data_IF_439565924520
#
_entry.id   IF_439565924520
#
_cell.length_a   1.000
_cell.length_b   1.000
_cell.length_c   1.000
_cell.angle_alpha   90.00
_cell.angle_beta   90.00
_cell.angle_gamma   90.00
#
_symmetry.space_group_name_H-M   'P 1'
#
loop_
_entity.id
_entity.type
_entity.pdbx_description
1 polymer ?
#
# COMPACT_ATOMS: atom_id res chain seq x y z
N UNK A 1 25.41 -11.99 10.46
CA UNK A 1 23.47 -11.41 9.02
C UNK A 1 22.83 -11.36 10.29
N UNK A 2 21.67 -11.99 10.64
CA UNK A 2 20.36 -12.28 10.88
C UNK A 2 20.46 -11.25 11.93
N UNK A 3 21.36 -10.91 13.26
CA UNK A 3 21.34 -10.08 14.38
C UNK A 3 21.00 -8.55 13.73
N UNK A 4 21.93 -8.61 12.88
CA UNK A 4 22.31 -7.46 12.49
C UNK A 4 20.60 -6.96 11.34
N UNK A 5 20.24 -7.66 10.69
CA UNK A 5 18.92 -7.59 10.17
C UNK A 5 17.80 -7.19 11.13
N UNK A 6 17.89 -8.00 12.05
CA UNK A 6 16.56 -7.88 12.79
C UNK A 6 17.16 -6.21 13.57
N UNK A 7 18.07 -5.90 13.90
CA UNK A 7 18.37 -4.27 14.45
C UNK A 7 17.63 -3.69 13.59
N UNK A 8 18.52 -3.86 12.31
CA UNK A 8 18.07 -2.68 10.89
C UNK A 8 16.24 -2.74 10.75
N UNK A 9 15.83 -3.79 10.73
CA UNK A 9 14.28 -4.19 11.04
C UNK A 9 13.52 -3.41 11.95
N UNK A 10 13.82 -3.67 13.03
CA UNK A 10 13.23 -2.84 14.62
C UNK A 10 13.39 -1.64 14.80
N UNK A 11 14.97 -0.92 14.02
CA UNK A 11 15.12 0.52 14.50
C UNK A 11 14.08 1.27 12.93
N UNK A 12 13.30 0.50 11.72
CA UNK A 12 12.25 1.13 11.13
C UNK A 12 11.29 1.02 11.54
N UNK A 13 10.90 -0.10 12.33
CA UNK A 13 9.65 -0.38 12.82
C UNK A 13 9.40 1.01 13.78
N UNK A 14 10.51 1.29 15.10
CA UNK A 14 10.40 2.15 15.81
C UNK A 14 10.84 3.51 15.33
N UNK A 15 11.24 3.58 14.25
CA UNK A 15 11.31 4.79 13.23
C UNK A 15 9.97 5.40 13.05
N UNK A 16 8.77 4.27 12.57
CA UNK A 16 7.57 4.87 11.76
C UNK A 16 6.63 4.80 12.95
N UNK A 17 6.91 3.83 14.00
CA UNK A 17 6.13 4.02 15.60
C UNK A 17 6.29 5.22 16.15
N UNK A 18 7.43 6.22 16.30
CA UNK A 18 8.23 7.17 16.48
C UNK A 18 7.30 8.37 15.59
N UNK A 19 6.98 8.07 14.42
CA UNK A 19 6.22 9.45 13.77
C UNK A 19 5.05 9.03 13.88
N UNK A 20 4.22 8.00 13.96
CA UNK A 20 2.95 8.31 14.09
C UNK A 20 3.06 8.88 15.74
N UNK A 21 3.45 7.80 17.03
CA UNK A 21 3.16 8.80 18.33
C UNK A 21 3.60 10.21 18.34
N UNK A 22 4.57 11.03 17.19
CA UNK A 22 4.69 12.67 17.44
C UNK A 22 3.66 13.21 16.62
N UNK A 23 2.64 12.76 15.76
CA UNK A 23 1.93 13.16 14.94
C UNK A 23 0.41 13.09 16.08
N UNK A 24 0.39 12.11 16.76
CA UNK A 24 -0.67 11.70 17.54
C UNK A 24 -0.53 12.81 18.46
N UNK A 25 0.45 13.00 18.90
CA UNK A 25 0.62 14.18 20.39
C UNK A 25 0.45 15.56 19.44
N UNK A 26 0.80 15.61 18.22
CA UNK A 26 1.00 17.34 17.61
C UNK A 26 -0.53 17.57 17.61
N UNK A 27 -1.41 16.99 17.37
CA UNK A 27 -3.04 17.42 17.05
C UNK A 27 -3.39 17.76 15.80
N UNK A 28 -2.47 17.72 14.87
CA UNK A 28 -2.35 17.61 13.29
C UNK A 28 -2.89 15.98 12.91
N UNK A 29 -3.49 15.43 13.50
CA UNK A 29 -4.85 14.64 13.13
C UNK A 29 -6.20 15.28 12.81
N UNK A 30 -5.76 15.45 10.96
CA UNK A 30 -7.01 14.92 10.59
C UNK A 30 -7.36 13.72 10.68
N UNK A 31 -8.34 13.43 11.72
CA UNK A 31 -8.28 12.30 11.92
C UNK A 31 -7.76 10.91 11.61
N UNK A 32 -6.24 10.71 12.30
CA UNK A 32 -5.91 9.42 12.45
C UNK A 32 -7.27 7.63 12.61
N UNK A 33 -7.83 8.03 10.83
CA UNK A 33 -8.92 7.42 11.15
C UNK A 33 -8.69 5.77 11.85
N UNK A 34 -9.31 5.34 12.30
CA UNK A 34 -9.44 3.71 12.96
C UNK A 34 -9.11 3.04 11.70
N UNK A 35 -8.57 1.88 11.48
CA UNK A 35 -8.43 0.80 10.42
C UNK A 35 -10.03 0.67 10.60
N UNK A 36 -10.08 0.84 9.73
CA UNK A 36 -12.05 0.05 8.95
C UNK A 36 -12.11 -1.38 8.52
N UNK A 37 -12.23 -2.11 9.85
CA UNK A 37 -12.62 -3.59 10.22
C UNK A 37 -13.22 -4.26 8.38
N UNK A 38 -13.85 -3.33 8.34
CA UNK A 38 -14.46 -4.16 6.62
C UNK A 38 -13.67 -3.30 5.34
N UNK A 39 -12.36 -2.72 5.13
CA UNK A 39 -11.50 -2.67 4.49
C UNK A 39 -10.12 -2.01 5.13
N UNK A 40 -9.70 -3.47 5.47
CA UNK A 40 -8.41 -2.51 6.63
C UNK A 40 -7.01 -1.79 5.75
N UNK A 41 -6.81 -2.06 4.49
CA UNK A 41 -5.76 -2.18 4.09
C UNK A 41 -6.21 -2.44 2.47
N UNK A 42 -5.49 -1.38 1.63
CA UNK A 42 -5.82 -1.26 0.12
C UNK A 42 -4.67 -2.09 -1.02
N UNK A 43 -3.65 -2.09 0.02
CA UNK A 43 -2.23 -1.69 -1.01
C UNK A 43 -1.84 -2.85 0.22
N UNK A 44 -0.80 -3.91 -0.76
CA UNK A 44 0.59 -4.43 -0.38
C UNK A 44 2.13 -4.47 -1.13
N UNK A 45 2.73 -4.13 -0.37
CA UNK A 45 4.41 -3.70 -1.40
C UNK A 45 4.86 -4.35 -0.14
N UNK A 46 5.97 -5.41 -1.11
CA UNK A 46 7.12 -6.34 -0.55
C UNK A 46 8.22 -5.18 -1.26
N UNK A 47 9.05 -4.73 -0.49
CA UNK A 47 10.65 -4.84 -0.93
C UNK A 47 11.88 -5.50 -0.63
N UNK A 48 12.39 -6.17 -1.77
CA UNK A 48 13.70 -6.51 -1.35
C UNK A 48 14.98 -5.43 -1.38
N UNK A 49 15.61 -5.43 -0.09
CA UNK A 49 16.76 -4.64 0.21
C UNK A 49 17.65 -5.81 0.23
N UNK A 50 18.98 -5.47 -0.46
CA UNK A 50 20.01 -6.80 -0.13
C UNK A 50 19.30 -8.16 0.08
N UNK A 51 18.41 -8.77 -0.90
CA UNK A 51 17.92 -9.93 -0.91
C UNK A 51 17.32 -10.50 0.50
N UNK A 52 17.23 -9.00 1.14
CA UNK A 52 16.05 -9.35 2.13
C UNK A 52 14.58 -8.57 2.19
N UNK A 53 13.40 -9.37 2.29
CA UNK A 53 12.36 -9.08 1.60
C UNK A 53 11.35 -8.47 3.25
N UNK A 54 10.66 -7.80 2.82
CA UNK A 54 10.57 -6.62 3.60
C UNK A 54 8.56 -6.32 3.58
N UNK A 55 7.62 -6.95 3.97
CA UNK A 55 6.04 -6.73 3.60
C UNK A 55 5.81 -5.34 4.29
N UNK A 56 4.71 -4.50 3.72
CA UNK A 56 4.09 -3.51 3.95
C UNK A 56 2.38 -3.64 3.74
N UNK A 57 1.56 -3.00 4.72
CA UNK A 57 0.37 -3.08 4.32
C UNK A 57 0.27 -1.81 4.11
N UNK A 58 -0.96 -1.36 3.39
CA UNK A 58 -0.93 0.43 2.68
C UNK A 58 -2.37 0.68 2.87
N UNK A 59 -2.83 1.80 3.53
CA UNK A 59 -3.72 1.90 4.68
C UNK A 59 -4.23 3.55 5.05
N UNK A 60 -5.63 4.09 5.06
CA UNK A 60 -5.80 5.43 5.62
C UNK A 60 -5.68 5.29 7.09
N UNK A 61 -5.40 4.98 7.68
CA UNK A 61 -4.90 4.57 9.04
C UNK A 61 -3.62 4.10 8.90
N UNK A 62 -2.83 3.70 10.46
CA UNK A 62 -1.71 2.94 10.94
C UNK A 62 -2.03 2.18 11.98
N UNK A 63 -1.16 0.68 11.80
CA UNK A 63 -0.85 -0.24 12.95
C UNK A 63 -0.08 -0.66 12.93
N UNK A 64 1.08 -0.52 13.73
CA UNK A 64 2.35 -0.48 13.67
C UNK A 64 3.07 -1.52 15.13
N UNK A 65 3.07 -2.62 14.58
CA UNK A 65 3.73 -2.93 16.28
C UNK A 65 4.46 -4.12 15.80
N UNK A 66 5.56 -4.57 16.43
CA UNK A 66 6.65 -5.17 15.99
C UNK A 66 6.56 -6.65 16.47
N UNK A 67 5.41 -7.00 16.95
CA UNK A 67 4.99 -7.94 16.95
C UNK A 67 3.93 -9.05 16.08
N UNK A 68 3.18 -7.89 15.05
CA UNK A 68 2.67 -8.25 13.88
C UNK A 68 3.97 -8.65 12.87
N UNK A 69 3.36 -9.88 12.20
CA UNK A 69 4.06 -10.31 10.98
C UNK A 69 4.25 -8.85 9.72
N UNK A 70 2.86 -7.86 9.60
CA UNK A 70 3.79 -7.02 8.95
C UNK A 70 2.80 -5.86 9.50
N UNK A 71 3.67 -4.71 8.99
CA UNK A 71 3.11 -3.16 9.83
C UNK A 71 2.24 -2.57 8.65
N UNK A 72 0.90 -1.89 8.97
CA UNK A 72 -0.28 -1.49 8.11
C UNK A 72 0.11 0.37 8.64
N UNK A 73 0.33 0.79 7.16
CA UNK A 73 0.96 2.30 7.47
C UNK A 73 0.09 3.16 6.87
N UNK A 74 -0.32 4.18 7.22
CA UNK A 74 -0.99 5.22 6.71
C UNK A 74 -0.62 6.24 5.65
N UNK A 75 -0.83 5.58 4.48
CA UNK A 75 -0.71 6.33 3.17
C UNK A 75 -0.02 7.70 2.96
N UNK A 76 -0.58 8.45 3.73
CA UNK A 76 -0.46 10.05 3.84
C UNK A 76 0.80 10.25 4.36
N UNK A 77 1.34 9.52 5.39
CA UNK A 77 2.00 9.76 6.19
C UNK A 77 3.37 9.03 6.34
N UNK A 78 3.39 8.09 6.24
CA UNK A 78 4.57 6.83 6.39
C UNK A 78 5.64 7.43 5.24
N UNK A 79 6.77 7.44 5.48
CA UNK A 79 7.26 7.79 4.32
C UNK A 79 7.51 6.82 3.11
N UNK A 80 7.27 5.51 3.64
CA UNK A 80 7.63 4.05 2.67
C UNK A 80 6.22 3.99 1.73
N UNK A 81 5.15 4.65 2.18
CA UNK A 81 3.92 5.00 1.12
C UNK A 81 4.62 5.42 -0.28
N UNK A 82 5.01 6.56 -0.44
CA UNK A 82 5.84 7.03 -1.55
C UNK A 82 6.00 5.80 -2.74
N UNK A 83 7.29 5.07 -2.00
CA UNK A 83 7.25 3.79 -3.27
C UNK A 83 5.93 3.00 -3.72
N UNK A 84 5.32 3.09 -2.71
CA UNK A 84 4.00 2.26 -3.11
C UNK A 84 3.59 2.94 -4.52
N UNK A 85 3.47 4.33 -4.61
CA UNK A 85 2.65 5.14 -5.53
C UNK A 85 3.82 5.40 -6.68
N UNK A 86 5.67 5.07 -6.44
CA UNK A 86 6.16 6.34 -7.31
C UNK A 86 6.57 4.66 -8.08
N UNK A 87 6.90 3.61 -7.95
CA UNK A 87 7.54 2.55 -7.92
C UNK A 87 6.32 1.55 -8.39
N UNK A 88 6.83 0.75 -9.97
CA UNK A 88 5.98 -0.93 -10.21
C UNK A 88 6.58 -1.56 -9.50
N UNK A 89 5.49 -2.70 -9.55
CA UNK A 89 6.40 -4.23 -9.51
C UNK A 89 7.78 -4.56 -10.24
N UNK A 90 9.03 -4.80 -9.49
CA UNK A 90 10.02 -5.57 -10.48
C UNK A 90 11.17 -4.12 -10.57
N UNK A 91 11.00 -2.83 -10.25
CA UNK A 91 11.53 -1.55 -10.35
C UNK A 91 12.24 -1.33 -8.77
N UNK A 92 13.52 -0.58 -9.56
CA UNK A 92 14.66 -0.02 -8.34
C UNK A 92 13.82 0.98 -7.67
N UNK A 93 14.05 1.23 -6.64
CA UNK A 93 13.91 2.48 -5.85
C UNK A 93 14.99 2.69 -5.50
N UNK A 94 15.15 3.88 -5.26
CA UNK A 94 15.65 4.88 -4.56
C UNK A 94 14.90 6.12 -3.40
N UNK A 95 15.03 5.37 -2.07
CA UNK A 95 14.04 6.86 -1.49
C UNK A 95 14.83 7.03 -0.25
N UNK A 96 14.49 8.04 0.39
CA UNK A 96 14.63 8.65 1.54
C UNK A 96 13.66 8.70 2.56
N UNK A 97 14.13 7.26 3.66
CA UNK A 97 12.64 6.58 4.66
C UNK A 97 13.55 7.22 5.73
N UNK A 98 12.72 7.80 6.79
CA UNK A 98 13.27 8.57 7.95
C UNK A 98 14.57 9.20 8.28
N UNK A 99 15.29 9.98 7.23
CA UNK A 99 16.28 10.36 7.37
C UNK A 99 17.39 9.91 6.74
N UNK A 100 16.94 8.81 6.35
CA UNK A 100 18.01 7.85 6.08
C UNK A 100 17.77 7.25 4.19
N UNK A 101 19.02 7.33 3.17
CA UNK A 101 18.73 6.83 2.24
C UNK A 101 18.29 4.94 2.06
N UNK A 102 17.85 5.08 1.35
CA UNK A 102 17.28 3.38 1.02
C UNK A 102 17.51 3.30 -0.07
N UNK A 103 17.72 2.05 -0.99
CA UNK A 103 17.87 1.13 -1.73
C UNK A 103 17.36 0.10 -1.75
N UNK A 104 16.91 -0.24 -2.81
CA UNK A 104 16.01 -1.89 -3.27
C UNK A 104 15.28 -2.00 -4.71
N UNK A 105 14.85 -3.41 -4.43
CA UNK A 105 13.71 -3.36 -5.61
C UNK A 105 12.32 -3.60 -5.02
N UNK A 106 11.39 -3.29 -5.49
CA UNK A 106 10.13 -3.81 -5.14
C UNK A 106 9.37 -4.74 -5.90
N UNK A 107 10.09 -5.92 -5.05
CA UNK A 107 9.28 -7.29 -4.80
C UNK A 107 8.26 -7.80 -5.54
N UNK A 108 7.14 -7.09 -4.63
CA UNK A 108 5.76 -6.90 -4.63
C UNK A 108 4.95 -5.75 -4.70
N UNK A 109 3.78 -5.25 -5.70
CA UNK A 109 3.06 -4.23 -5.27
C UNK A 109 1.61 -4.91 -5.58
N UNK A 110 0.79 -4.77 -4.63
CA UNK A 110 -0.76 -5.03 -5.21
C UNK A 110 -1.57 -4.38 -4.75
N UNK A 111 -2.59 -4.05 -5.37
CA UNK A 111 -3.73 -3.00 -5.42
C UNK A 111 -5.01 -4.80 -4.77
N UNK A 112 -5.62 -3.82 -3.87
CA UNK A 112 -6.33 -4.64 -2.86
C UNK A 112 -8.25 -4.20 -2.92
N UNK A 113 -9.07 -4.90 -3.06
CA UNK A 113 -10.51 -4.45 -3.34
C UNK A 113 -10.51 -5.22 -2.04
N UNK A 114 -11.09 -5.15 -0.99
CA UNK A 114 -11.20 -5.79 0.30
C UNK A 114 -13.17 -4.68 0.83
N UNK A 115 -13.71 -5.71 1.22
CA UNK A 115 -15.49 -4.94 1.30
C UNK A 115 -15.81 -6.34 2.52
N UNK A 116 -16.49 -5.97 3.69
CA UNK A 116 -16.82 -6.25 4.43
C UNK A 116 -15.78 -7.41 5.04
N UNK A 117 -14.52 -6.96 5.56
CA UNK A 117 -13.25 -8.11 5.47
C UNK A 117 -13.35 -9.35 4.70
N UNK A 118 -13.49 -9.30 3.26
CA UNK A 118 -13.75 -10.11 2.26
C UNK A 118 -12.92 -9.50 0.96
N UNK A 119 -11.75 -10.39 0.73
CA UNK A 119 -11.09 -9.59 -0.51
C UNK A 119 -11.73 -10.00 -1.99
N UNK A 120 -12.22 -9.02 -2.82
CA UNK A 120 -13.27 -8.72 -3.78
C UNK A 120 -12.00 -9.21 -4.82
N UNK A 121 -10.91 -8.54 -4.61
CA UNK A 121 -10.06 -8.36 -6.07
C UNK A 121 -8.60 -8.03 -5.74
N UNK A 122 -7.92 -8.29 -6.76
CA UNK A 122 -6.56 -7.91 -6.50
C UNK A 122 -5.84 -7.74 -7.77
N UNK A 123 -5.06 -6.49 -7.79
CA UNK A 123 -4.66 -5.75 -8.87
C UNK A 123 -2.71 -5.94 -8.52
N UNK A 124 -2.44 -6.33 -9.83
CA UNK A 124 -0.93 -6.07 -9.92
C UNK A 124 -0.48 -5.36 -11.23
N UNK A 125 0.89 -5.12 -11.38
CA UNK A 125 1.43 -4.41 -12.56
C UNK A 125 0.77 -5.39 -13.72
N UNK A 126 0.53 -7.09 -13.96
CA UNK A 126 0.44 -7.51 -15.20
C UNK A 126 -0.95 -8.26 -15.51
N UNK A 127 -1.60 -8.83 -13.74
CA UNK A 127 -2.90 -9.27 -13.96
C UNK A 127 -3.66 -8.21 -12.99
N UNK A 128 -5.08 -8.42 -13.18
CA UNK A 128 -6.73 -8.37 -12.09
C UNK A 128 -7.27 -9.32 -12.42
N UNK A 129 -7.36 -9.87 -10.91
CA UNK A 129 -7.64 -11.04 -10.16
C UNK A 129 -9.64 -10.36 -9.73
N UNK A 130 -10.30 -10.79 -10.30
CA UNK A 130 -11.76 -10.80 -9.49
C UNK A 130 -12.53 -11.69 -8.77
N UNK A 131 -13.59 -11.87 -7.74
CA UNK A 131 -14.05 -12.76 -7.45
C UNK A 131 -15.47 -12.63 -7.79
N UNK A 132 -16.14 -13.72 -8.42
CA UNK A 132 -17.28 -13.57 -9.33
C UNK A 132 -18.21 -14.70 -8.19
N UNK A 133 -19.51 -14.72 -8.74
CA UNK A 133 -20.80 -15.43 -8.36
C UNK A 133 -20.01 -16.63 -7.72
N UNK A 134 -20.53 -17.52 -6.63
CA UNK A 134 -19.60 -18.98 -6.25
C UNK A 134 -18.57 -18.82 -6.00
N UNK A 135 -18.06 -17.52 -5.46
CA UNK A 135 -16.44 -17.37 -4.95
C UNK A 135 -15.42 -17.92 -5.98
N UNK A 136 -15.32 -17.90 -7.46
CA UNK A 136 -14.72 -18.37 -8.34
C UNK A 136 -14.07 -17.28 -8.71
N UNK A 137 -12.92 -17.24 -8.74
CA UNK A 137 -11.38 -16.06 -8.84
C UNK A 137 -11.69 -16.33 -10.78
N UNK A 138 -11.75 -15.09 -11.31
CA UNK A 138 -11.40 -14.54 -12.43
C UNK A 138 -9.88 -13.75 -12.71
N UNK A 139 -9.29 -14.60 -13.37
CA UNK A 139 -7.93 -14.02 -13.93
C UNK A 139 -7.53 -13.79 -14.88
N UNK A 140 -7.16 -12.26 -15.31
CA UNK A 140 -7.24 -12.15 -16.45
C UNK A 140 -5.60 -10.95 -16.72
N UNK A 141 -5.15 -11.00 -17.60
CA UNK A 141 -4.00 -9.68 -18.21
C UNK A 141 -4.51 -8.44 -18.00
N UNK A 142 -3.94 -7.59 -17.20
CA UNK A 142 -4.30 -6.11 -17.42
C UNK A 142 -4.75 -5.38 -18.15
N UNK A 143 -3.80 -5.65 -19.46
CA UNK A 143 -4.13 -5.45 -20.93
C UNK A 143 -5.62 -6.05 -21.74
N UNK A 144 -5.87 -6.74 -21.33
CA UNK A 144 -6.98 -8.22 -21.84
C UNK A 144 -8.26 -7.17 -21.40
N UNK A 145 -8.04 -6.90 -19.39
CA UNK A 145 -8.95 -6.22 -18.78
C UNK A 145 -9.46 -5.16 -19.50
N UNK A 146 -8.56 -4.09 -19.38
CA UNK A 146 -8.59 -2.75 -19.94
C UNK A 146 -9.23 -2.50 -21.22
N UNK A 147 -8.81 -3.44 -22.21
CA UNK A 147 -9.82 -3.79 -23.50
C UNK A 147 -11.20 -4.21 -23.54
N UNK A 148 -11.56 -5.15 -22.76
CA UNK A 148 -12.79 -5.50 -22.70
C UNK A 148 -13.55 -4.60 -22.07
N UNK A 149 -13.29 -3.71 -20.95
CA UNK A 149 -13.86 -2.84 -20.72
C UNK A 149 -14.29 -1.30 -21.47
N UNK A 150 -13.59 -1.45 -22.03
CA UNK A 150 -13.65 -0.30 -23.45
C UNK A 150 -14.75 -0.82 -24.32
N UNK A 151 -14.78 -1.87 -24.79
CA UNK A 151 -15.92 -2.51 -25.60
C UNK A 151 -17.56 -2.68 -25.00
N UNK A 152 -17.80 -2.66 -23.77
CA UNK A 152 -19.11 -3.47 -23.13
C UNK A 152 -19.42 -1.72 -22.91
N UNK A 153 -20.91 -1.74 -22.84
CA UNK A 153 -21.58 -0.71 -22.41
C UNK A 153 -22.08 -1.59 -20.55
N UNK A 154 -21.15 -1.30 -19.57
CA UNK A 154 -21.17 -2.21 -18.70
C UNK A 154 -21.99 -2.16 -17.76
N UNK A 155 -22.53 -3.49 -16.68
CA UNK A 155 -23.18 -3.17 -15.65
C UNK A 155 -22.50 -3.01 -14.62
N UNK A 156 -22.98 -1.28 -13.93
CA UNK A 156 -22.76 -0.60 -12.98
C UNK A 156 -22.55 -1.91 -11.85
N UNK A 157 -23.50 -3.08 -11.63
CA UNK A 157 -23.25 -4.04 -10.73
C UNK A 157 -22.07 -4.64 -10.18
N UNK A 158 -21.51 -4.51 -11.43
CA UNK A 158 -19.69 -5.57 -11.71
C UNK A 158 -18.86 -5.08 -11.59
N UNK A 159 -18.99 -3.54 -11.49
CA UNK A 159 -17.54 -2.45 -11.74
C UNK A 159 -17.65 -2.58 -10.12
N UNK A 160 -16.87 -3.43 -9.27
CA UNK A 160 -16.04 -3.15 -7.86
C UNK A 160 -14.51 -2.75 -7.98
N UNK A 161 -14.16 -0.99 -8.22
CA UNK A 161 -13.26 -0.53 -8.22
C UNK A 161 -12.23 -0.69 -6.81
N UNK A 162 -10.80 -0.81 -6.55
CA UNK A 162 -10.49 -0.53 -5.59
C UNK A 162 -10.83 0.29 -4.71
N UNK A 163 -10.25 0.55 -3.51
CA UNK A 163 -10.21 2.03 -3.02
C UNK A 163 -10.03 3.42 -3.90
N UNK A 164 -10.88 4.14 -3.67
CA UNK A 164 -10.38 5.27 -4.31
C UNK A 164 -8.91 5.97 -4.55
N UNK A 165 -8.25 5.40 -3.14
CA UNK A 165 -6.92 6.10 -2.89
C UNK A 165 -6.03 5.27 -3.10
N UNK A 166 -5.98 4.30 -3.61
CA UNK A 166 -4.93 3.13 -4.48
C UNK A 166 -4.95 3.19 -5.69
N UNK A 167 -6.00 4.38 -6.50
CA UNK A 167 -6.00 5.07 -7.75
C UNK A 167 -5.00 6.03 -7.80
N UNK A 168 -4.60 6.83 -6.73
CA UNK A 168 -3.75 8.14 -6.35
C UNK A 168 -2.38 7.89 -7.78
N UNK A 169 -2.55 8.88 -8.89
CA UNK A 169 -1.31 8.83 -9.23
C UNK A 169 -0.18 9.65 -8.43
N UNK A 170 1.36 9.48 -9.03
CA UNK A 170 2.24 9.76 -8.72
C UNK A 170 2.23 11.34 -8.11
N UNK A 171 1.43 11.98 -9.27
CA UNK A 171 1.74 13.31 -9.51
C UNK A 171 0.67 13.80 -8.03
N UNK A 172 -0.48 13.56 -8.15
CA UNK A 172 -1.54 13.31 -7.21
C UNK A 172 -1.56 13.35 -6.09
N UNK A 173 -0.53 11.92 -5.69
CA UNK A 173 0.09 11.78 -4.45
C UNK A 173 1.14 12.91 -3.71
N UNK A 174 1.97 13.71 -4.96
CA UNK A 174 2.70 14.58 -4.34
C UNK A 174 2.03 15.76 -4.13
N UNK A 175 0.92 15.90 -4.53
CA UNK A 175 -0.02 17.24 -4.20
C UNK A 175 -0.94 16.66 -3.10
N UNK A 176 -1.19 15.27 -2.61
CA UNK A 176 -2.08 15.46 -1.35
C UNK A 176 -1.20 15.44 -0.22
N UNK A 177 0.69 14.97 -0.58
CA UNK A 177 1.21 14.75 1.11
C UNK A 177 2.13 15.88 1.10
N UNK A 178 1.79 17.16 0.24
CA UNK A 178 2.77 18.27 0.44
C UNK A 178 2.47 18.54 1.49
N UNK A 179 3.75 18.77 2.54
CA UNK A 179 3.00 20.39 4.11
C UNK A 179 2.95 20.95 3.28
N UNK A 180 1.26 21.25 4.11
CA UNK A 180 1.20 22.56 4.09
C UNK A 180 2.05 23.71 4.77
N UNK A 181 3.44 24.32 4.27
CA UNK A 181 3.73 25.37 4.69
C UNK A 181 2.95 26.73 4.78
N UNK A 182 2.07 26.51 5.47
CA UNK A 182 1.69 27.78 6.12
C UNK A 182 1.92 27.85 7.71
#
# INVERSE_FOLDING_TARGET
>A
EAAADAVQQAALDEAIAELEQRRVAHGRARRTRDLDPGSPYFGHLELDEDGKRRGFLIAKGSAVDHRLPLNVVDWRNAPISRIYYEFEQGEEFWAEVAGREREGRVAARRTLDIRGGVLQGVETGEVVARKRAGNVWQVKRKADEALERSDKREDPEDHALPDIVALITPEQFGVLTRSDRG
#
